data_IF_821743556604
#
_entry.id   IF_821743556604
#
_cell.length_a   1.000
_cell.length_b   1.000
_cell.length_c   1.000
_cell.angle_alpha   90.00
_cell.angle_beta   90.00
_cell.angle_gamma   90.00
#
_symmetry.space_group_name_H-M   'P 1'
#
loop_
_entity.id
_entity.type
_entity.pdbx_description
1 polymer ?
#
# COMPACT_ATOMS: atom_id res chain seq x y z
N UNK A 1 -44.76 -40.16 31.41
CA UNK A 1 -46.05 -39.29 32.13
C UNK A 1 -45.54 -38.06 32.85
N UNK A 2 -45.57 -36.42 32.31
CA UNK A 2 -46.65 -36.35 31.93
C UNK A 2 -46.20 -35.08 31.05
N UNK A 3 -47.37 -35.01 29.93
CA UNK A 3 -47.26 -34.12 28.89
C UNK A 3 -47.68 -32.31 29.73
N UNK A 4 -47.14 -31.53 29.48
CA UNK A 4 -47.53 -29.95 29.12
C UNK A 4 -47.01 -29.39 28.17
N UNK A 5 -47.89 -29.20 27.56
CA UNK A 5 -47.60 -27.89 26.11
C UNK A 5 -48.45 -26.89 26.31
N UNK A 6 -48.02 -25.75 26.38
CA UNK A 6 -47.92 -24.40 26.36
C UNK A 6 -47.53 -23.42 25.18
N UNK A 7 -47.99 -23.43 24.08
CA UNK A 7 -48.16 -22.44 22.94
C UNK A 7 -47.96 -21.12 23.45
N UNK A 8 -47.39 -19.74 22.81
CA UNK A 8 -47.47 -18.82 22.81
C UNK A 8 -46.65 -17.61 22.64
N UNK A 9 -45.76 -16.90 21.64
CA UNK A 9 -46.55 -16.34 20.61
C UNK A 9 -45.37 -16.00 19.97
N UNK A 10 -45.81 -15.92 18.21
CA UNK A 10 -45.33 -14.98 17.30
C UNK A 10 -44.12 -13.51 17.85
N UNK A 11 -43.84 -13.18 16.74
CA UNK A 11 -42.55 -12.04 16.67
C UNK A 11 -41.12 -12.29 17.26
N UNK A 12 -39.98 -11.45 16.06
CA UNK A 12 -40.39 -10.76 14.93
C UNK A 12 -39.14 -11.04 14.31
N UNK A 13 -39.30 -10.94 12.78
CA UNK A 13 -38.23 -10.86 12.01
C UNK A 13 -37.61 -9.97 12.01
N UNK A 14 -35.37 -10.02 12.26
CA UNK A 14 -35.06 -8.49 11.99
C UNK A 14 -33.72 -9.60 11.55
N UNK A 15 -33.34 -9.67 9.75
CA UNK A 15 -32.28 -9.75 9.32
C UNK A 15 -31.03 -8.25 9.66
N UNK A 16 -30.75 -8.46 10.46
CA UNK A 16 -29.85 -7.28 10.54
C UNK A 16 -28.12 -8.47 9.94
N UNK A 17 -28.17 -7.78 8.30
CA UNK A 17 -26.89 -7.74 7.77
C UNK A 17 -26.12 -6.90 8.51
N UNK A 18 -25.31 -6.81 9.29
CA UNK A 18 -24.35 -5.84 10.02
C UNK A 18 -23.49 -6.17 8.71
N UNK A 19 -22.99 -5.64 8.15
CA UNK A 19 -21.60 -5.28 7.12
C UNK A 19 -20.98 -5.17 8.08
N UNK A 20 -20.08 -5.53 8.66
CA UNK A 20 -18.54 -4.45 9.30
C UNK A 20 -18.08 -4.12 8.03
N UNK A 21 -18.51 -2.87 7.45
CA UNK A 21 -17.80 -2.22 6.63
C UNK A 21 -16.69 -1.58 7.81
N UNK A 22 -15.46 -2.11 7.65
CA UNK A 22 -14.25 -1.38 8.66
C UNK A 22 -14.15 -0.18 7.34
N UNK A 23 -14.04 1.51 8.19
CA UNK A 23 -13.64 2.26 7.24
C UNK A 23 -12.25 1.46 7.57
N UNK A 24 -11.28 1.33 6.36
CA UNK A 24 -9.77 1.20 6.05
C UNK A 24 -9.29 2.41 6.61
N UNK A 25 -8.59 2.89 7.63
CA UNK A 25 -8.51 3.85 7.98
C UNK A 25 -7.22 3.98 7.42
N UNK A 26 -6.95 4.70 6.24
CA UNK A 26 -6.09 4.67 5.19
C UNK A 26 -5.29 5.57 5.99
N UNK A 27 -4.01 5.22 6.31
CA UNK A 27 -3.18 6.17 7.20
C UNK A 27 -3.28 7.71 6.67
N UNK A 28 -3.89 8.64 7.07
CA UNK A 28 -3.37 9.89 6.08
C UNK A 28 -1.90 9.68 6.09
N UNK A 29 -1.42 9.94 4.90
CA UNK A 29 0.03 9.51 4.51
C UNK A 29 0.22 11.43 5.41
N UNK A 30 1.02 11.62 6.11
CA UNK A 30 1.74 12.88 6.74
C UNK A 30 2.22 12.59 5.13
N UNK A 31 2.23 13.61 4.30
CA UNK A 31 2.81 13.98 2.84
C UNK A 31 4.06 14.96 3.21
N UNK A 32 5.30 13.93 3.69
CA UNK A 32 6.22 14.65 3.45
C UNK A 32 6.67 15.19 2.18
N UNK A 33 7.32 16.70 2.59
CA UNK A 33 7.65 17.42 1.66
C UNK A 33 8.12 16.40 0.71
N UNK A 34 7.88 16.93 -0.94
CA UNK A 34 8.84 16.37 -1.99
C UNK A 34 10.13 16.22 -1.99
N UNK A 35 10.93 15.20 -2.11
CA UNK A 35 12.63 15.12 -2.20
C UNK A 35 12.67 15.66 -3.46
N UNK A 36 13.22 16.64 -3.60
CA UNK A 36 13.94 16.99 -5.17
C UNK A 36 15.28 16.58 -5.67
N UNK A 37 15.66 16.09 -7.40
CA UNK A 37 16.68 15.44 -7.47
C UNK A 37 17.05 13.58 -7.00
N UNK A 38 18.16 13.76 -7.71
CA UNK A 38 18.60 12.24 -7.30
C UNK A 38 18.81 12.06 -5.70
N UNK A 39 18.70 10.41 -5.21
CA UNK A 39 18.59 10.27 -3.85
C UNK A 39 20.07 10.41 -3.75
N UNK A 40 20.35 11.28 -2.57
CA UNK A 40 21.53 11.49 -1.86
C UNK A 40 21.79 10.54 -0.12
N UNK A 41 20.65 11.29 0.39
CA UNK A 41 20.25 10.58 1.68
C UNK A 41 19.57 8.72 1.57
N UNK A 42 20.39 7.90 1.16
CA UNK A 42 20.11 6.35 1.21
C UNK A 42 19.47 6.11 2.49
N UNK A 43 19.55 6.42 3.54
CA UNK A 43 19.45 6.12 4.92
C UNK A 43 17.41 6.26 5.27
N UNK A 44 17.53 7.76 4.59
CA UNK A 44 16.00 8.40 4.83
C UNK A 44 14.97 7.44 3.68
N UNK A 45 15.78 7.14 2.55
CA UNK A 45 14.97 6.43 1.26
C UNK A 45 14.65 5.06 1.64
N UNK A 46 16.23 4.22 2.03
CA UNK A 46 15.47 2.98 3.06
C UNK A 46 14.35 3.06 3.67
N UNK A 47 13.90 3.88 4.49
CA UNK A 47 13.04 3.81 5.90
C UNK A 47 11.83 4.79 5.10
N UNK A 48 12.21 5.00 3.84
CA UNK A 48 10.29 5.33 3.26
C UNK A 48 10.21 4.05 2.44
N UNK A 49 10.88 3.30 2.05
CA UNK A 49 10.74 1.87 1.01
C UNK A 49 10.13 0.82 2.18
N UNK A 50 10.34 1.11 3.27
CA UNK A 50 10.54 -0.08 4.07
C UNK A 50 8.75 0.22 4.75
N UNK A 51 8.06 1.53 4.32
CA UNK A 51 6.51 2.00 4.41
C UNK A 51 6.08 1.29 3.83
N UNK A 52 6.51 0.59 2.50
CA UNK A 52 5.63 0.08 1.23
C UNK A 52 4.72 0.68 0.41
N UNK A 53 5.52 1.81 0.00
CA UNK A 53 4.56 2.95 -0.32
C UNK A 53 4.05 2.59 -2.16
N UNK A 54 2.92 2.52 -2.62
CA UNK A 54 2.17 2.46 -3.77
C UNK A 54 3.31 3.56 -5.12
N UNK A 55 3.65 2.68 -6.24
CA UNK A 55 3.84 3.86 -7.17
C UNK A 55 3.86 5.35 -7.22
N UNK A 56 2.77 5.32 -7.06
CA UNK A 56 2.15 6.92 -6.90
C UNK A 56 2.23 7.64 -5.88
N UNK A 57 2.30 7.11 -4.36
CA UNK A 57 3.03 7.67 -3.56
C UNK A 57 4.81 7.65 -3.52
N UNK A 58 5.32 6.77 -4.19
CA UNK A 58 6.56 6.85 -4.73
C UNK A 58 6.59 8.23 -5.44
N UNK A 59 6.03 8.18 -6.46
CA UNK A 59 6.51 9.44 -7.60
C UNK A 59 6.13 11.27 -6.80
N UNK A 60 5.03 11.22 -6.19
CA UNK A 60 4.74 11.98 -5.05
C UNK A 60 6.12 12.23 -4.56
N UNK A 61 7.00 11.91 -3.85
CA UNK A 61 7.40 11.69 -2.40
C UNK A 61 9.32 12.31 -3.65
N UNK A 62 9.42 11.27 -4.17
CA UNK A 62 10.63 11.49 -5.28
C UNK A 62 10.61 11.43 -6.45
N UNK A 63 9.71 12.69 -7.19
CA UNK A 63 9.53 13.03 -8.59
C UNK A 63 10.44 13.09 -9.14
N UNK A 64 11.87 13.18 -9.10
CA UNK A 64 12.96 13.11 -9.81
C UNK A 64 13.95 11.98 -10.28
N UNK A 65 13.15 11.00 -9.18
CA UNK A 65 13.95 9.47 -9.66
C UNK A 65 13.12 8.83 -10.21
N UNK A 66 13.90 8.13 -11.50
CA UNK A 66 13.22 7.16 -12.19
C UNK A 66 12.72 6.25 -11.50
N UNK A 67 11.24 5.35 -11.44
CA UNK A 67 10.79 5.02 -10.63
C UNK A 67 11.02 3.66 -12.04
N UNK A 68 10.89 2.00 -12.20
CA UNK A 68 10.98 0.99 -13.05
C UNK A 68 10.35 0.40 -12.38
N UNK A 69 9.19 -0.23 -12.89
CA UNK A 69 8.27 -1.42 -12.09
C UNK A 69 8.47 -2.85 -12.83
N UNK A 70 8.43 -4.16 -12.08
CA UNK A 70 8.17 -5.17 -12.91
C UNK A 70 7.64 -5.84 -13.96
N UNK A 71 8.15 -5.99 -15.40
CA UNK A 71 7.47 -5.54 -16.33
C UNK A 71 7.84 -4.67 -17.54
N UNK A 72 8.45 -3.47 -16.73
CA UNK A 72 8.54 -1.86 -17.51
C UNK A 72 9.64 -2.40 -18.23
N UNK A 73 9.56 -2.18 -19.61
CA UNK A 73 10.95 -1.82 -20.42
C UNK A 73 11.67 -0.79 -20.20
N UNK A 74 13.22 -1.16 -19.82
CA UNK A 74 14.45 -0.25 -19.68
C UNK A 74 15.77 -0.61 -20.40
N UNK A 75 16.20 0.36 -20.25
CA UNK A 75 17.51 0.12 -21.12
C UNK A 75 18.29 0.12 -20.12
N UNK A 76 19.44 -0.86 -20.85
CA UNK A 76 20.16 -1.31 -19.80
C UNK A 76 21.71 0.21 -19.58
N UNK A 77 21.31 0.81 -19.70
CA UNK A 77 22.28 2.23 -19.47
C UNK A 77 22.77 2.18 -17.99
N UNK A 78 23.73 2.40 -17.74
CA UNK A 78 24.88 1.71 -16.79
C UNK A 78 25.05 3.61 -15.98
N UNK A 79 24.18 3.92 -14.71
CA UNK A 79 23.73 4.92 -13.87
C UNK A 79 24.44 4.63 -12.63
N UNK A 80 25.49 5.17 -12.15
CA UNK A 80 25.72 5.49 -10.30
C UNK A 80 25.60 6.87 -9.61
N UNK A 81 24.60 7.64 -10.08
CA UNK A 81 24.07 8.55 -9.59
C UNK A 81 22.67 8.40 -8.78
N UNK A 82 22.06 7.42 -8.54
CA UNK A 82 20.62 6.89 -7.89
C UNK A 82 19.47 7.89 -8.41
N UNK A 83 19.38 8.12 -9.54
CA UNK A 83 18.51 8.94 -10.15
C UNK A 83 17.06 7.95 -10.88
N UNK A 84 17.27 6.79 -10.74
CA UNK A 84 16.80 5.49 -11.23
C UNK A 84 16.95 4.45 -10.24
N UNK A 85 15.54 3.87 -9.88
CA UNK A 85 15.42 2.95 -8.79
C UNK A 85 14.55 1.56 -9.32
N UNK A 86 15.00 0.62 -9.80
CA UNK A 86 14.58 -0.31 -10.21
C UNK A 86 13.33 -1.20 -8.89
N UNK A 87 12.26 -1.13 -8.99
CA UNK A 87 11.37 -1.75 -7.62
C UNK A 87 11.42 -3.42 -7.97
N UNK A 88 10.95 -3.56 -6.50
CA UNK A 88 10.52 -5.06 -6.50
C UNK A 88 8.66 -4.68 -5.84
N UNK A 89 8.02 -5.54 -5.99
CA UNK A 89 6.60 -5.44 -5.59
C UNK A 89 6.03 -6.38 -5.06
N UNK A 90 4.98 -6.42 -4.36
CA UNK A 90 4.15 -7.17 -3.64
C UNK A 90 2.82 -8.03 -4.90
N UNK A 91 2.51 -8.63 -4.28
CA UNK A 91 0.78 -8.84 -5.02
C UNK A 91 -0.29 -8.09 -5.16
N UNK A 92 -0.21 -7.45 -4.23
CA UNK A 92 -0.63 -5.87 -4.19
C UNK A 92 -0.66 -4.58 -5.05
N UNK A 93 1.00 -4.82 -5.74
CA UNK A 93 1.65 -3.49 -6.43
C UNK A 93 2.21 -2.81 -5.39
N UNK A 94 2.55 -3.05 -4.46
CA UNK A 94 3.62 -2.17 -3.17
C UNK A 94 4.49 -2.46 -3.22
N UNK A 95 5.73 -1.07 -3.06
CA UNK A 95 6.79 -1.28 -3.63
C UNK A 95 7.24 -2.27 -2.29
N UNK A 96 8.08 -2.78 -2.32
CA UNK A 96 8.43 -3.80 -1.20
C UNK A 96 10.34 -3.82 -1.05
N UNK A 97 10.78 -3.27 -2.15
CA UNK A 97 12.65 -3.65 -2.08
C UNK A 97 12.65 -2.96 -3.51
N UNK A 98 14.02 -3.26 -3.98
CA UNK A 98 14.55 -3.13 -5.35
C UNK A 98 16.14 -2.32 -4.75
N UNK A 99 16.49 -1.74 -6.35
CA UNK A 99 17.87 -1.08 -6.17
C UNK A 99 17.67 -0.02 -7.20
N UNK A 100 19.18 0.99 -7.25
CA UNK A 100 19.86 2.21 -8.11
C UNK A 100 20.72 1.05 -8.80
N UNK A 101 20.05 1.85 -10.21
CA UNK A 101 20.95 1.23 -11.50
C UNK A 101 20.62 2.32 -12.72
#
# INVERSE_FOLDING_TARGET
>A
MRRIVLLTGLLAASAQLAACAQPMNQPESSASAPVAGKVTDTAAFERYIATRPSAEQFRTHYPDVRLVLPGDIATKELRHDNSRYFAETDSSGRITGGRFQ
#
